data_IF_495110036313
#
_entry.id   IF_495110036313
#
_cell.length_a   1.000
_cell.length_b   1.000
_cell.length_c   1.000
_cell.angle_alpha   90.00
_cell.angle_beta   90.00
_cell.angle_gamma   90.00
#
_symmetry.space_group_name_H-M   'P 1'
#
loop_
_entity.id
_entity.type
_entity.pdbx_description
1 polymer ?
#
# COMPACT_ATOMS: atom_id res chain seq x y z
N UNK A 1 -16.07 -6.76 1.75
CA UNK A 1 -14.52 -6.37 1.17
C UNK A 1 -13.79 -7.52 0.26
N UNK A 2 -13.56 -7.65 -0.63
CA UNK A 2 -13.25 -8.79 -1.45
C UNK A 2 -11.55 -8.90 -1.79
N UNK A 3 -10.70 -9.74 -0.86
CA UNK A 3 -9.44 -10.18 -0.63
C UNK A 3 -8.93 -11.60 -0.75
N UNK A 4 -10.21 -12.25 -0.54
CA UNK A 4 -9.95 -13.63 -0.14
C UNK A 4 -11.28 -14.92 -1.12
N UNK A 5 -11.13 -14.65 -2.41
CA UNK A 5 -11.85 -15.20 -3.44
C UNK A 5 -10.86 -15.83 -4.57
N UNK A 6 -9.74 -15.40 -4.66
CA UNK A 6 -8.74 -15.67 -5.47
C UNK A 6 -7.77 -16.63 -5.35
N UNK A 7 -7.70 -17.45 -3.86
CA UNK A 7 -6.34 -17.88 -3.98
C UNK A 7 -6.68 -20.03 -3.31
N UNK A 8 -7.88 -20.37 -3.37
CA UNK A 8 -9.05 -21.24 -3.22
C UNK A 8 -8.95 -21.71 -5.14
N UNK A 9 -8.27 -22.25 -5.73
CA UNK A 9 -8.24 -22.65 -6.78
C UNK A 9 -9.66 -23.46 -7.27
N UNK A 10 -10.72 -22.93 -7.67
CA UNK A 10 -11.76 -23.48 -8.23
C UNK A 10 -12.22 -22.68 -9.64
N UNK A 11 -11.97 -23.62 -10.76
CA UNK A 11 -12.40 -23.37 -12.41
C UNK A 11 -13.47 -22.52 -12.53
N UNK A 12 -14.18 -21.45 -11.95
CA UNK A 12 -15.02 -20.76 -12.57
C UNK A 12 -15.33 -18.85 -11.81
N UNK A 13 -14.04 -18.21 -12.08
CA UNK A 13 -14.49 -16.92 -11.78
C UNK A 13 -13.42 -16.12 -12.28
N UNK A 14 -13.06 -16.35 -13.89
CA UNK A 14 -12.30 -15.06 -14.41
C UNK A 14 -12.96 -13.80 -13.89
N UNK A 15 -14.76 -13.40 -14.11
CA UNK A 15 -14.90 -12.03 -14.52
C UNK A 15 -14.94 -11.31 -12.93
N UNK A 16 -14.83 -12.19 -11.66
CA UNK A 16 -14.61 -11.66 -10.36
C UNK A 16 -12.64 -11.33 -10.12
N UNK A 17 -11.92 -12.44 -11.16
CA UNK A 17 -10.79 -12.15 -10.80
C UNK A 17 -10.38 -10.40 -11.42
N UNK A 18 -11.35 -10.56 -12.57
CA UNK A 18 -10.94 -9.19 -13.60
C UNK A 18 -11.51 -7.84 -12.48
N UNK A 19 -12.47 -8.12 -11.85
CA UNK A 19 -13.28 -7.09 -11.21
C UNK A 19 -12.27 -6.90 -10.07
N UNK A 20 -11.50 -7.95 -9.59
CA UNK A 20 -10.82 -7.39 -8.10
C UNK A 20 -9.94 -7.23 -8.75
N UNK A 21 -9.13 -7.43 -9.70
CA UNK A 21 -7.94 -6.86 -10.23
C UNK A 21 -8.12 -5.11 -10.10
N UNK A 22 -9.50 -4.90 -10.99
CA UNK A 22 -9.84 -3.63 -11.56
C UNK A 22 -9.81 -2.91 -10.28
N UNK A 23 -9.77 -2.91 -9.02
CA UNK A 23 -10.27 -2.54 -7.91
C UNK A 23 -8.74 -2.27 -7.21
N UNK A 24 -8.05 -2.89 -7.67
CA UNK A 24 -6.32 -3.27 -7.00
C UNK A 24 -6.24 -1.89 -7.85
N UNK A 25 -6.07 -1.67 -8.55
CA UNK A 25 -5.50 -0.89 -9.68
C UNK A 25 -6.19 0.12 -9.65
N UNK A 26 -7.38 0.71 -9.17
CA UNK A 26 -7.91 1.71 -8.82
C UNK A 26 -7.57 2.43 -7.06
N UNK A 27 -7.30 1.51 -6.86
CA UNK A 27 -6.30 1.82 -5.20
C UNK A 27 -5.36 2.39 -5.36
N UNK A 28 -4.38 1.46 -6.03
CA UNK A 28 -3.15 2.17 -6.40
C UNK A 28 -3.04 3.55 -7.40
N UNK A 29 -3.56 3.64 -8.49
CA UNK A 29 -3.64 5.03 -8.74
C UNK A 29 -4.54 6.09 -7.92
N UNK A 30 -5.04 5.69 -6.46
CA UNK A 30 -5.17 6.79 -5.74
C UNK A 30 -4.13 7.10 -4.77
N UNK A 31 -3.44 6.44 -4.40
CA UNK A 31 -2.14 6.39 -3.43
C UNK A 31 -1.47 7.02 -4.52
N UNK A 32 -1.20 6.44 -6.00
CA UNK A 32 -0.28 7.12 -6.60
C UNK A 32 -0.79 8.90 -7.22
N UNK A 33 -1.75 9.20 -7.07
CA UNK A 33 -2.11 10.44 -6.97
C UNK A 33 -2.04 11.31 -6.50
N UNK A 34 -1.89 10.54 -4.87
CA UNK A 34 -1.65 11.42 -3.64
C UNK A 34 -0.09 11.48 -3.44
N UNK A 35 0.48 10.45 -4.07
CA UNK A 35 2.09 10.73 -3.41
C UNK A 35 2.81 11.79 -4.58
N UNK A 36 2.27 11.77 -5.61
CA UNK A 36 2.38 13.09 -7.06
C UNK A 36 2.10 14.17 -6.22
N UNK A 37 0.80 14.59 -5.63
CA UNK A 37 0.60 15.78 -5.38
C UNK A 37 1.65 16.20 -4.18
N UNK A 38 1.75 15.11 -3.29
CA UNK A 38 2.92 15.43 -2.33
C UNK A 38 4.49 16.09 -2.94
N UNK A 39 4.75 15.49 -3.99
CA UNK A 39 5.51 16.31 -4.85
C UNK A 39 5.19 17.35 -5.42
N UNK A 40 3.85 17.94 -5.86
CA UNK A 40 3.63 19.12 -6.05
C UNK A 40 3.86 20.35 -5.03
N UNK A 41 3.35 19.59 -3.67
CA UNK A 41 3.13 20.28 -2.78
C UNK A 41 4.43 20.25 -1.66
N UNK A 42 5.71 20.21 -2.09
CA UNK A 42 7.20 19.21 -1.78
C UNK A 42 7.29 18.86 -0.94
N UNK A 43 6.36 17.77 -0.32
CA UNK A 43 6.15 16.91 0.57
C UNK A 43 7.54 15.89 0.08
N UNK A 44 7.45 15.56 -0.63
CA UNK A 44 8.19 14.44 -1.49
C UNK A 44 8.95 15.05 -2.36
N UNK A 45 10.18 14.72 -2.91
CA UNK A 45 11.57 14.92 -3.56
C UNK A 45 11.00 15.01 -4.78
N UNK A 46 11.26 15.55 -5.95
CA UNK A 46 10.76 15.08 -7.57
C UNK A 46 11.68 13.64 -7.61
N UNK A 47 12.94 13.22 -7.21
CA UNK A 47 13.28 12.13 -7.56
C UNK A 47 12.32 10.99 -6.75
N UNK A 48 11.59 11.11 -6.10
CA UNK A 48 11.04 9.85 -5.19
C UNK A 48 10.88 8.77 -6.30
N UNK A 49 10.68 7.58 -6.44
CA UNK A 49 10.51 6.29 -6.73
C UNK A 49 8.56 6.37 -6.13
N UNK A 50 7.73 7.05 -6.70
CA UNK A 50 6.13 6.96 -6.40
C UNK A 50 5.57 5.57 -7.22
N UNK A 51 6.33 5.13 -7.70
CA UNK A 51 5.30 3.64 -8.55
C UNK A 51 6.09 2.89 -7.42
N UNK A 52 7.14 2.99 -7.29
CA UNK A 52 7.43 1.56 -5.68
C UNK A 52 6.82 2.13 -4.52
N UNK A 53 6.77 3.38 -4.19
CA UNK A 53 6.16 4.08 -2.77
C UNK A 53 4.09 3.50 -3.05
N UNK A 54 3.94 3.49 -4.15
CA UNK A 54 2.53 3.50 -4.24
C UNK A 54 2.19 1.88 -3.83
N UNK A 55 3.10 0.74 -4.51
CA UNK A 55 3.63 -0.44 -4.59
C UNK A 55 3.39 -1.11 -3.11
N UNK A 56 4.65 -0.28 -2.22
CA UNK A 56 4.41 -0.51 -1.02
C UNK A 56 3.58 -0.85 -0.30
N UNK A 57 2.86 0.11 -0.07
CA UNK A 57 1.85 0.84 0.92
C UNK A 57 1.01 0.15 0.70
N UNK A 58 0.39 0.25 -1.33
CA UNK A 58 -0.77 -0.93 -1.23
C UNK A 58 -0.30 -2.39 -0.68
N UNK A 59 0.73 -3.01 -0.76
CA UNK A 59 0.42 -4.09 -0.33
C UNK A 59 0.50 -4.30 1.52
N UNK A 60 1.05 -3.49 1.89
CA UNK A 60 0.80 -3.33 3.59
C UNK A 60 -0.43 -2.79 4.21
N UNK A 61 -1.34 -2.34 2.97
CA UNK A 61 -2.96 -2.29 3.13
C UNK A 61 -3.38 -3.64 2.74
N UNK A 62 -3.27 -4.30 2.03
CA UNK A 62 -3.70 -5.68 1.38
C UNK A 62 -3.36 -6.76 2.41
N UNK A 63 -2.27 -6.67 2.70
CA UNK A 63 -1.60 -7.44 4.03
C UNK A 63 -2.20 -7.38 5.22
N UNK A 64 -2.64 -5.71 6.01
CA UNK A 64 -3.40 -5.90 7.04
C UNK A 64 -4.81 -6.18 6.93
N UNK A 65 -5.38 -6.08 5.70
CA UNK A 65 -6.74 -6.30 5.33
C UNK A 65 -6.85 -7.75 5.34
N UNK A 66 -6.15 -8.72 5.30
CA UNK A 66 -5.98 -10.12 5.62
C UNK A 66 -5.80 -10.41 6.95
N UNK A 67 -4.93 -10.07 7.71
CA UNK A 67 -4.90 -9.89 8.82
C UNK A 67 -5.86 -9.61 9.97
N UNK A 68 -6.29 -8.65 9.55
CA UNK A 68 -8.05 -8.49 10.12
C UNK A 68 -8.69 -9.60 10.29
N UNK A 69 -8.76 -10.13 8.77
CA UNK A 69 -10.20 -11.12 8.38
C UNK A 69 -9.76 -12.28 9.65
N UNK A 70 -8.38 -12.49 9.49
CA UNK A 70 -7.79 -14.05 10.25
C UNK A 70 -8.14 -13.67 11.80
N UNK A 71 -8.33 -12.11 12.35
CA UNK A 71 -8.77 -12.01 14.19
C UNK A 71 -7.87 -11.56 14.23
N UNK A 72 -6.31 -10.77 13.60
CA UNK A 72 -5.72 -9.96 14.10
C UNK A 72 -6.28 -9.08 14.77
N UNK A 73 -5.70 -8.80 16.23
CA UNK A 73 -6.14 -7.59 17.00
C UNK A 73 -5.34 -6.26 16.33
N UNK A 74 -6.33 -5.17 17.21
CA UNK A 74 -6.09 -3.72 16.65
C UNK A 74 -4.57 -3.36 16.90
N UNK A 75 -4.04 -3.35 17.98
CA UNK A 75 -2.33 -3.64 18.10
C UNK A 75 -1.91 -4.02 17.66
N UNK A 76 -1.63 -5.27 16.88
CA UNK A 76 -1.07 -5.77 15.90
C UNK A 76 -1.16 -5.33 14.33
N UNK A 77 -1.93 -4.60 14.12
CA UNK A 77 -2.49 -4.11 12.88
C UNK A 77 -1.58 -2.80 13.02
N UNK A 78 -1.68 -2.32 14.22
CA UNK A 78 -1.24 -0.67 14.39
C UNK A 78 0.40 -0.81 14.76
N UNK A 79 0.96 -2.11 15.17
CA UNK A 79 2.48 -1.91 15.14
C UNK A 79 2.57 -2.39 13.29
N UNK A 80 1.87 -2.90 12.67
CA UNK A 80 2.24 -2.78 11.19
C UNK A 80 2.13 -1.48 10.77
N UNK A 81 1.10 -1.16 10.99
CA UNK A 81 1.57 0.60 10.49
C UNK A 81 2.29 1.65 10.92
N UNK A 82 3.33 1.24 12.48
CA UNK A 82 4.07 1.74 12.69
C UNK A 82 5.36 1.59 12.08
N UNK A 83 5.55 -0.03 11.54
CA UNK A 83 6.89 -0.28 10.65
C UNK A 83 6.80 0.25 9.60
N UNK A 84 5.62 0.47 8.57
CA UNK A 84 5.80 0.45 7.41
C UNK A 84 5.82 2.16 7.53
N UNK A 85 5.42 3.10 8.45
CA UNK A 85 5.77 4.31 8.59
C UNK A 85 7.16 5.13 8.86
N UNK A 86 7.80 3.81 9.71
CA UNK A 86 8.90 3.96 9.94
C UNK A 86 10.10 3.95 8.63
N UNK A 87 9.29 2.80 7.98
CA UNK A 87 10.26 2.81 6.26
C UNK A 87 9.87 4.21 5.17
N UNK A 88 9.40 5.12 5.94
CA UNK A 88 8.75 6.52 4.86
C UNK A 88 9.91 6.98 5.00
N UNK A 89 10.97 7.19 5.66
CA UNK A 89 11.89 8.38 5.23
C UNK A 89 12.91 7.85 4.17
N UNK A 90 13.32 6.60 4.45
CA UNK A 90 14.27 5.56 3.42
C UNK A 90 13.31 5.32 2.23
N UNK A 91 12.68 4.87 1.97
CA UNK A 91 11.60 4.92 0.95
C UNK A 91 11.50 6.47 -0.17
N UNK A 92 10.83 7.39 0.73
CA UNK A 92 10.36 8.85 0.13
C UNK A 92 11.95 8.92 -0.53
N UNK A 93 12.87 9.07 -0.05
CA UNK A 93 14.06 9.67 -0.68
C UNK A 93 14.30 10.93 0.35
N UNK A 94 13.48 11.27 1.67
CA UNK A 94 13.40 12.21 2.09
C UNK A 94 14.72 11.95 3.27
N UNK A 95 15.63 12.77 2.39
CA UNK A 95 17.02 12.79 2.85
C UNK A 95 16.70 12.55 4.55
N UNK A 96 17.37 12.09 5.49
CA UNK A 96 17.73 11.92 6.65
C UNK A 96 18.31 12.93 6.97
N UNK A 97 17.84 14.24 8.14
CA UNK A 97 18.65 14.96 8.58
C UNK A 97 19.21 14.70 8.86
N UNK A 98 20.80 13.89 8.63
CA UNK A 98 21.58 13.87 9.29
C UNK A 98 22.23 15.04 10.31
N UNK A 99 21.91 14.81 12.02
CA UNK A 99 22.45 15.99 12.95
C UNK A 99 23.91 15.81 12.37
N UNK A 100 24.46 17.38 12.29
CA UNK A 100 26.16 17.42 12.31
C UNK A 100 26.32 17.55 13.39
#
# INVERSE_FOLDING_TARGET
MVVLGAVAGTVKNTGVQEFLAERRQGMQATILARLRQGVHDGDLPPEADLPALAAFYMTVLQGMSLQSRDGASRDVLETVVTCAMAAWDALAGARAEQPA
#
